data_IF_459752917037
#
_entry.id   IF_459752917037
#
_cell.length_a   1.000
_cell.length_b   1.000
_cell.length_c   1.000
_cell.angle_alpha   90.00
_cell.angle_beta   90.00
_cell.angle_gamma   90.00
#
_symmetry.space_group_name_H-M   'P 1'
#
loop_
_entity.id
_entity.type
_entity.pdbx_description
1 polymer ?
#
# COMPACT_ATOMS: atom_id res chain seq x y z
N UNK A 1 -3.10 4.14 6.24
CA UNK A 1 -4.02 4.36 5.20
C UNK A 1 -4.04 2.81 5.54
N UNK A 2 -5.35 1.86 5.38
CA UNK A 2 -5.30 0.90 5.38
C UNK A 2 -4.60 -0.25 3.86
N UNK A 3 -3.97 -0.97 4.36
CA UNK A 3 -3.29 -2.17 3.13
C UNK A 3 -4.70 -2.65 2.15
N UNK A 4 -6.00 -2.84 2.37
CA UNK A 4 -6.85 -3.43 1.04
C UNK A 4 -6.93 -2.25 0.21
N UNK A 5 -7.01 -0.93 0.73
CA UNK A 5 -7.01 0.54 -0.01
C UNK A 5 -5.55 0.20 -1.31
N UNK A 6 -4.65 -0.10 -0.70
CA UNK A 6 -3.11 0.10 -1.45
C UNK A 6 -2.96 -1.14 -2.52
N UNK A 7 -3.75 -2.35 -1.88
CA UNK A 7 -3.97 -3.58 -2.91
C UNK A 7 -4.96 -3.33 -3.82
N UNK A 8 -5.98 -2.33 -3.83
CA UNK A 8 -6.85 -2.03 -4.95
C UNK A 8 -6.10 -1.02 -5.52
N UNK A 9 -5.25 0.00 -4.94
CA UNK A 9 -4.78 1.25 -6.05
C UNK A 9 -3.75 0.60 -6.69
N UNK A 10 -2.99 -0.51 -6.33
CA UNK A 10 -2.17 -1.26 -6.88
C UNK A 10 -2.49 -2.10 -8.27
N UNK A 11 -4.21 -2.94 -8.05
CA UNK A 11 -4.40 -3.19 -8.98
C UNK A 11 -5.16 -2.22 -9.85
N UNK A 12 -5.68 -1.38 -10.02
CA UNK A 12 -6.00 -0.35 -11.05
C UNK A 12 -4.72 0.52 -11.76
N UNK A 13 -3.86 0.32 -10.90
CA UNK A 13 -2.50 0.86 -11.25
C UNK A 13 -1.59 -0.37 -12.33
N UNK A 14 -2.76 -1.58 -12.40
CA UNK A 14 -1.74 -2.79 -13.22
C UNK A 14 -0.48 -3.33 -12.49
N UNK A 15 -0.46 -3.24 -11.23
CA UNK A 15 1.02 -4.02 -10.56
C UNK A 15 0.65 -4.99 -9.61
N UNK A 16 1.57 -6.48 -9.62
CA UNK A 16 1.55 -7.43 -9.93
C UNK A 16 1.78 -7.94 -7.94
N UNK A 17 2.50 -7.52 -6.93
CA UNK A 17 2.35 -7.60 -5.79
C UNK A 17 1.88 -6.70 -4.76
N UNK A 18 1.82 -7.30 -3.37
CA UNK A 18 2.12 -6.61 -2.26
C UNK A 18 2.79 -5.35 -2.15
N UNK A 19 4.02 -6.07 -2.39
CA UNK A 19 5.42 -5.04 -2.48
C UNK A 19 5.19 -3.85 -3.71
N UNK A 20 5.12 -3.74 -4.64
CA UNK A 20 4.93 -3.26 -5.47
C UNK A 20 3.34 -1.84 -5.44
N UNK A 21 2.56 -2.54 -4.90
CA UNK A 21 1.44 -1.93 -4.52
C UNK A 21 2.03 -0.50 -2.88
N UNK A 22 2.32 -1.48 -1.93
CA UNK A 22 3.15 -0.96 -0.93
C UNK A 22 3.84 0.18 -1.16
N UNK A 23 5.56 -0.05 -2.29
CA UNK A 23 6.30 0.94 -2.56
C UNK A 23 5.70 2.20 -3.69
N UNK A 24 4.73 2.01 -4.26
CA UNK A 24 3.65 2.67 -5.31
C UNK A 24 3.23 4.04 -4.34
N UNK A 25 2.65 3.45 -3.59
CA UNK A 25 1.89 4.49 -2.33
C UNK A 25 3.16 4.91 -1.55
N UNK A 26 4.55 4.70 -1.38
CA UNK A 26 5.18 5.43 -0.73
C UNK A 26 5.67 6.20 -1.73
N UNK A 27 5.92 5.95 -3.20
CA UNK A 27 6.74 6.68 -4.17
C UNK A 27 5.57 8.09 -4.23
N UNK A 28 4.63 7.78 -4.32
CA UNK A 28 3.41 8.63 -4.82
C UNK A 28 2.65 9.84 -3.74
N UNK A 29 3.28 9.09 -2.35
CA UNK A 29 2.56 9.75 -0.92
C UNK A 29 2.06 11.03 -0.68
N UNK A 30 3.20 12.22 -1.66
CA UNK A 30 3.01 13.52 -1.36
C UNK A 30 1.77 14.32 -2.36
N UNK A 31 1.50 13.03 -3.32
CA UNK A 31 0.44 13.59 -4.60
C UNK A 31 -1.14 13.09 -3.55
N UNK A 32 -0.72 12.27 -2.59
CA UNK A 32 -2.23 11.41 -2.35
C UNK A 32 -2.33 11.56 -0.43
N UNK A 33 -1.83 12.58 -0.40
CA UNK A 33 -2.08 12.59 1.40
C UNK A 33 -1.67 14.21 1.79
N UNK A 34 -2.08 14.73 2.49
CA UNK A 34 -1.91 15.87 3.18
C UNK A 34 -0.48 15.85 3.48
N UNK A 35 0.71 16.93 3.75
CA UNK A 35 1.32 16.72 3.60
C UNK A 35 1.70 16.32 5.26
N UNK A 36 0.98 17.04 6.47
CA UNK A 36 1.00 17.03 7.78
C UNK A 36 0.48 15.33 8.02
N UNK A 37 -0.31 14.53 7.10
CA UNK A 37 -0.72 13.10 6.91
C UNK A 37 0.41 11.91 6.57
N UNK A 38 0.84 12.61 5.40
CA UNK A 38 2.10 11.55 5.07
C UNK A 38 2.39 10.49 5.90
N UNK A 39 3.29 10.39 6.60
CA UNK A 39 3.86 10.05 7.84
C UNK A 39 2.67 9.36 8.51
N UNK A 40 1.36 9.88 9.08
CA UNK A 40 1.11 8.44 9.64
C UNK A 40 0.30 7.60 8.74
N UNK A 41 -0.16 7.70 7.49
CA UNK A 41 -0.73 7.51 6.58
C UNK A 41 -0.05 6.25 6.13
N UNK A 42 1.03 6.07 5.61
CA UNK A 42 2.61 5.58 5.53
C UNK A 42 2.60 4.38 6.99
N UNK A 43 2.71 4.93 7.89
CA UNK A 43 2.75 4.62 9.01
C UNK A 43 1.77 3.13 9.50
N UNK A 44 0.76 3.42 9.22
CA UNK A 44 -0.46 2.96 9.56
C UNK A 44 -0.90 2.05 8.16
N UNK A 45 -0.44 1.93 6.82
CA UNK A 45 0.09 1.23 5.95
C UNK A 45 0.88 -0.21 6.38
N UNK A 46 2.27 0.37 6.98
CA UNK A 46 3.05 -1.08 7.49
C UNK A 46 2.68 -1.68 8.26
N UNK A 47 1.82 -1.10 9.00
CA UNK A 47 1.28 -2.00 10.43
C UNK A 47 -0.10 -3.01 9.61
N UNK A 48 -0.46 -2.21 9.19
CA UNK A 48 -1.59 -3.15 8.62
C UNK A 48 -1.23 -4.22 7.94
N UNK A 49 -0.32 -3.94 7.35
CA UNK A 49 0.56 -4.76 6.28
C UNK A 49 1.09 -5.96 7.08
N UNK A 50 2.04 -5.47 8.22
CA UNK A 50 2.84 -6.74 9.13
C UNK A 50 1.73 -7.02 9.48
N UNK A 51 0.92 -6.58 10.38
CA UNK A 51 -0.42 -7.53 11.01
C UNK A 51 -1.26 -8.42 10.06
N UNK A 52 -1.55 -8.29 8.67
CA UNK A 52 -2.14 -8.61 7.79
C UNK A 52 -1.75 -10.71 7.29
N UNK A 53 -0.28 -10.97 7.88
CA UNK A 53 -0.24 -12.16 7.43
C UNK A 53 0.48 -12.53 6.15
N UNK A 54 0.51 -11.59 4.83
CA UNK A 54 0.77 -11.16 4.03
C UNK A 54 1.88 -10.79 4.05
N UNK A 55 2.67 -11.68 2.58
CA UNK A 55 4.01 -11.42 2.06
C UNK A 55 4.05 -10.23 0.82
N UNK A 56 5.16 -9.50 0.57
CA UNK A 56 5.23 -8.45 -0.08
C UNK A 56 5.15 -9.44 -1.65
N UNK A 57 5.35 -10.45 -1.92
CA UNK A 57 5.86 -11.36 -3.16
C UNK A 57 4.20 -11.95 -3.54
N UNK A 58 3.48 -11.69 -2.09
CA UNK A 58 1.71 -12.21 -2.74
C UNK A 58 1.36 -11.45 -3.74
N UNK A 59 0.37 -12.06 -4.95
CA UNK A 59 0.14 -11.82 -6.04
C UNK A 59 -1.14 -10.88 -5.80
N UNK A 60 -1.50 -9.65 -6.05
CA UNK A 60 -2.63 -9.04 -5.97
C UNK A 60 -4.27 -9.39 -6.39
N UNK A 61 -3.86 -10.40 -7.49
CA UNK A 61 -5.07 -11.04 -7.96
C UNK A 61 -5.82 -11.89 -7.03
N UNK A 62 -5.17 -12.04 -6.07
CA UNK A 62 -5.65 -13.22 -5.07
C UNK A 62 -5.99 -12.63 -3.78
N UNK A 63 -6.07 -11.56 -3.75
CA UNK A 63 -6.40 -10.34 -2.42
C UNK A 63 -7.23 -10.00 -2.57
#
# INVERSE_FOLDING_TARGET
>A
MKLKRAIKIGKDCGLETIGEAICNIELHASSMFDFDNIQEEIEELHNDFKNSGLNEDNLLENN
#
